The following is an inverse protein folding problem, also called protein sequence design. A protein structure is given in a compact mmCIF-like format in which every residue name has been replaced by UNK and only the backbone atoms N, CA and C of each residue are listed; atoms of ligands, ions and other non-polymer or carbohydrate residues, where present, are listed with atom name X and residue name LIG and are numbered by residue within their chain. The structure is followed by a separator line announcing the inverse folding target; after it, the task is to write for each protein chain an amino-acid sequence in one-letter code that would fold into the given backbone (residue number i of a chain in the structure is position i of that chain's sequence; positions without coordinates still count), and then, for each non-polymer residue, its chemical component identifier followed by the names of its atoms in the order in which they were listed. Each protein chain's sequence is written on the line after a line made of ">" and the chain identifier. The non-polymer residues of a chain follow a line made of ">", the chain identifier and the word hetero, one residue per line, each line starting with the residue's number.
data_IF_752631840795
#
_entry.id   IF_752631840795
#
_cell.length_a   1.000
_cell.length_b   1.000
_cell.length_c   1.000
_cell.angle_alpha   90.00
_cell.angle_beta   90.00
_cell.angle_gamma   90.00
#
_symmetry.space_group_name_H-M   'P 1'
#
loop_
_entity.id
_entity.type
_entity.pdbx_description
1 polymer ?
#
# COMPACT_ATOMS: atom_id res chain seq x y z
N UNK A 1 -15.66 -32.32 14.17
CA UNK A 1 -15.98 -30.78 13.25
C UNK A 1 -14.72 -30.90 11.99
N UNK A 2 -14.44 -31.91 10.83
CA UNK A 2 -13.48 -31.55 10.26
C UNK A 2 -13.19 -30.20 9.73
N UNK A 3 -11.72 -29.71 10.36
CA UNK A 3 -11.33 -28.81 9.78
C UNK A 3 -10.67 -28.96 8.81
N UNK A 4 -11.31 -28.52 7.48
CA UNK A 4 -10.62 -28.50 5.85
C UNK A 4 -9.91 -27.43 5.69
N UNK A 5 -8.46 -28.54 6.01
CA UNK A 5 -7.48 -27.09 5.49
C UNK A 5 -7.57 -26.92 3.90
N UNK A 6 -7.49 -25.91 4.08
CA UNK A 6 -7.45 -25.51 2.30
C UNK A 6 -6.19 -25.30 2.53
N UNK A 7 -5.83 -26.43 1.24
CA UNK A 7 -4.89 -26.26 0.63
C UNK A 7 -4.57 -24.98 -0.82
N UNK A 8 -3.45 -23.77 -0.60
CA UNK A 8 -3.30 -23.00 -1.01
C UNK A 8 -2.53 -23.97 -1.65
N UNK A 9 -2.57 -23.63 -3.51
CA UNK A 9 -1.90 -23.58 -4.48
C UNK A 9 -0.76 -22.27 -4.74
N UNK A 10 0.41 -22.49 -4.60
CA UNK A 10 1.39 -21.68 -4.51
C UNK A 10 2.16 -21.89 -5.92
N UNK A 11 2.79 -20.88 -7.29
CA UNK A 11 3.20 -20.94 -7.83
C UNK A 11 5.06 -19.84 -7.26
N UNK A 12 6.14 -20.48 -7.98
CA UNK A 12 7.49 -19.54 -7.55
C UNK A 12 7.71 -18.78 -9.37
N UNK A 13 7.58 -18.25 -9.21
CA UNK A 13 8.72 -16.96 -10.17
C UNK A 13 10.22 -17.56 -10.24
N UNK A 14 10.50 -17.30 -11.49
CA UNK A 14 11.85 -17.41 -11.63
C UNK A 14 12.59 -16.10 -10.81
N UNK A 15 13.84 -16.53 -10.67
CA UNK A 15 14.63 -15.07 -10.33
C UNK A 15 15.13 -14.31 -11.31
N UNK A 16 14.93 -13.11 -10.50
CA UNK A 16 15.30 -11.53 -11.47
C UNK A 16 15.89 -10.82 -10.91
N UNK A 17 16.68 -9.52 -11.21
CA UNK A 17 17.07 -8.72 -10.41
C UNK A 17 16.17 -8.34 -9.62
N UNK A 18 16.69 -7.73 -8.50
CA UNK A 18 15.72 -6.94 -7.25
C UNK A 18 15.15 -5.74 -8.10
N UNK A 19 13.66 -5.24 -7.95
CA UNK A 19 13.53 -4.34 -7.94
C UNK A 19 13.99 -3.18 -6.59
N UNK A 20 14.51 -3.31 -5.78
CA UNK A 20 14.48 -2.14 -4.22
C UNK A 20 16.29 -2.17 -4.07
N UNK A 21 16.74 -3.48 -4.32
CA UNK A 21 18.22 -3.85 -3.55
C UNK A 21 19.29 -4.33 -5.17
N UNK A 22 20.24 -3.25 -5.71
CA UNK A 22 20.84 -3.41 -6.89
C UNK A 22 21.67 -4.90 -7.09
N UNK A 23 22.09 -5.33 -5.50
CA UNK A 23 22.93 -6.27 -5.25
C UNK A 23 22.31 -7.75 -5.34
N UNK A 24 20.72 -7.90 -5.22
CA UNK A 24 20.01 -9.04 -5.08
C UNK A 24 19.00 -9.69 -6.12
N UNK A 25 18.94 -10.84 -5.96
CA UNK A 25 17.76 -11.26 -7.10
C UNK A 25 16.76 -11.31 -6.20
N UNK A 26 15.55 -11.59 -6.90
CA UNK A 26 14.15 -11.61 -5.75
C UNK A 26 13.59 -12.61 -7.24
N UNK A 27 12.25 -13.02 -6.12
CA UNK A 27 11.42 -14.05 -6.79
C UNK A 27 10.52 -13.95 -5.89
N UNK A 28 9.02 -14.49 -6.39
CA UNK A 28 7.80 -14.19 -5.40
C UNK A 28 7.16 -15.36 -5.36
N UNK A 29 6.51 -15.65 -4.60
CA UNK A 29 5.34 -16.64 -4.29
C UNK A 29 4.07 -16.14 -4.82
N UNK A 30 3.22 -16.66 -5.78
CA UNK A 30 1.85 -16.59 -6.64
C UNK A 30 1.14 -17.55 -6.04
N UNK A 31 -0.22 -16.53 -5.34
CA UNK A 31 -0.96 -17.53 -4.99
C UNK A 31 -2.37 -17.96 -6.48
N UNK A 32 -2.00 -19.03 -6.59
CA UNK A 32 -2.58 -19.68 -8.22
C UNK A 32 -4.09 -19.83 -7.97
N UNK A 33 -4.65 -20.00 -6.85
CA UNK A 33 -6.24 -20.19 -6.64
C UNK A 33 -6.82 -18.97 -6.73
N UNK A 34 -8.01 -19.21 -8.01
CA UNK A 34 -9.30 -17.94 -7.69
C UNK A 34 -9.88 -17.99 -6.79
N UNK A 35 -10.18 -18.86 -6.41
CA UNK A 35 -10.56 -19.32 -4.44
C UNK A 35 -10.31 -18.42 -3.85
N UNK A 36 -8.78 -17.75 -3.64
CA UNK A 36 -8.15 -16.73 -2.90
C UNK A 36 -8.70 -14.80 -3.25
N UNK A 37 -9.25 -14.97 -4.15
CA UNK A 37 -9.60 -13.58 -4.84
C UNK A 37 -11.02 -13.46 -4.11
N UNK A 38 -11.20 -13.12 -2.75
CA UNK A 38 -12.31 -12.82 -2.07
C UNK A 38 -11.62 -11.81 -1.10
N UNK A 39 -12.41 -10.60 -0.58
CA UNK A 39 -11.87 -9.36 0.34
C UNK A 39 -10.88 -10.47 1.55
N UNK A 40 -12.06 -11.58 2.27
CA UNK A 40 -11.81 -12.23 3.45
C UNK A 40 -10.44 -13.32 3.40
N UNK A 41 -10.69 -13.83 2.27
CA UNK A 41 -9.21 -14.81 2.14
C UNK A 41 -8.11 -13.92 2.32
N UNK A 42 -7.58 -12.98 1.20
CA UNK A 42 -7.23 -12.13 1.10
C UNK A 42 -7.06 -11.25 2.48
N UNK A 43 -7.66 -10.88 3.23
CA UNK A 43 -7.27 -10.39 4.55
C UNK A 43 -6.36 -11.29 5.31
N UNK A 44 -6.90 -12.52 5.78
CA UNK A 44 -5.87 -14.03 6.05
C UNK A 44 -4.47 -13.76 5.40
N UNK A 45 -4.57 -13.77 4.19
CA UNK A 45 -2.87 -13.80 3.36
C UNK A 45 -2.30 -12.39 3.34
N UNK A 46 -3.01 -11.37 3.60
CA UNK A 46 -2.10 -9.81 4.06
C UNK A 46 -1.60 -9.88 5.92
N UNK A 47 -2.54 -10.92 6.50
CA UNK A 47 -1.93 -11.46 7.44
C UNK A 47 -0.48 -11.78 7.95
N UNK A 48 -0.43 -13.00 6.50
CA UNK A 48 0.87 -13.75 6.53
C UNK A 48 1.76 -13.46 5.41
N UNK A 49 1.55 -11.61 5.10
CA UNK A 49 2.68 -11.27 4.35
C UNK A 49 2.17 -11.19 2.92
N UNK A 50 1.70 -11.51 2.63
CA UNK A 50 0.97 -11.42 0.56
C UNK A 50 0.57 -9.69 0.64
N UNK A 51 0.79 -9.95 -0.67
CA UNK A 51 0.13 -8.27 -1.40
C UNK A 51 -0.68 -8.72 -2.38
N UNK A 52 -0.80 -7.58 -2.83
CA UNK A 52 -1.36 -7.73 -4.70
C UNK A 52 -0.61 -7.07 -5.45
N UNK A 53 -0.37 -7.03 -6.89
CA UNK A 53 -0.48 -6.17 -7.92
C UNK A 53 -1.79 -6.52 -9.34
N UNK A 54 -2.96 -5.55 -9.65
CA UNK A 54 -4.15 -5.94 -9.74
C UNK A 54 -5.11 -7.44 -8.98
N UNK A 55 -5.35 -8.02 -9.96
CA UNK A 55 -5.40 -9.65 -9.77
C UNK A 55 -4.54 -10.31 -8.80
N UNK A 56 -3.42 -10.28 -9.04
CA UNK A 56 -2.70 -11.17 -8.88
C UNK A 56 -2.44 -10.94 -7.23
N UNK A 57 -2.60 -12.15 -6.38
CA UNK A 57 -1.79 -11.98 -5.05
C UNK A 57 -0.90 -12.62 -4.72
N UNK A 58 0.46 -12.00 -3.96
CA UNK A 58 2.14 -12.54 -4.10
C UNK A 58 2.61 -12.47 -2.70
N UNK A 59 4.17 -12.80 -2.94
CA UNK A 59 5.03 -11.96 -1.33
C UNK A 59 6.26 -12.54 -1.90
N UNK A 60 7.10 -11.81 -1.27
CA UNK A 60 8.74 -11.85 -1.65
C UNK A 60 9.07 -13.27 -1.10
N UNK A 61 9.68 -14.32 -1.80
CA UNK A 61 10.24 -15.58 -1.34
C UNK A 61 11.48 -15.20 -1.81
N UNK A 62 12.35 -14.29 -1.63
CA UNK A 62 13.69 -14.57 -1.95
C UNK A 62 14.85 -15.90 -1.88
N UNK A 63 15.78 -16.49 -2.19
CA UNK A 63 16.27 -17.83 -1.60
C UNK A 63 17.33 -17.03 -0.99
N UNK A 64 18.07 -15.87 -0.45
CA UNK A 64 18.70 -15.28 0.18
C UNK A 64 18.66 -14.18 0.63
N UNK A 65 17.98 -13.81 0.44
CA UNK A 65 17.03 -11.98 1.03
C UNK A 65 15.61 -12.83 2.03
N UNK A 66 15.17 -11.77 2.92
CA UNK A 66 14.15 -11.90 3.87
C UNK A 66 14.20 -10.23 4.36
N UNK A 67 14.71 -9.08 3.44
CA UNK A 67 14.42 -7.45 3.65
C UNK A 67 13.23 -6.91 3.48
N UNK A 68 12.66 -7.99 2.66
CA UNK A 68 11.12 -7.22 2.16
C UNK A 68 10.07 -8.09 3.97
N UNK A 69 9.65 -7.37 4.65
CA UNK A 69 9.07 -7.10 5.55
C UNK A 69 7.44 -6.93 5.55
N UNK A 70 6.73 -7.15 5.99
CA UNK A 70 5.57 -6.67 5.55
C UNK A 70 5.14 -5.94 7.10
N UNK A 71 4.83 -4.65 6.66
CA UNK A 71 4.22 -3.46 7.99
C UNK A 71 2.91 -3.47 7.93
N UNK A 72 2.04 -3.36 9.28
CA UNK A 72 1.01 -2.86 9.71
C UNK A 72 0.79 -2.08 10.79
N UNK A 73 -0.25 -0.92 10.78
CA UNK A 73 -0.34 -0.55 12.03
C UNK A 73 -1.89 -0.79 12.77
N UNK A 74 -1.63 -0.76 14.04
CA UNK A 74 -2.94 -0.98 14.56
C UNK A 74 -3.51 0.29 14.60
N UNK A 75 -4.34 0.87 14.00
CA UNK A 75 -5.44 1.71 13.53
C UNK A 75 -6.20 2.02 15.09
N UNK A 76 -6.64 1.81 15.79
CA UNK A 76 -7.29 1.94 16.94
C UNK A 76 -5.77 2.96 18.65
N UNK A 77 -4.35 2.08 18.27
CA UNK A 77 -3.98 2.41 18.89
C UNK A 77 -2.47 3.47 18.42
N UNK A 78 -3.15 3.78 17.45
CA UNK A 78 -1.95 5.38 16.59
C UNK A 78 -2.03 5.88 16.97
N UNK A 79 -0.65 6.84 17.54
CA UNK A 79 -0.82 8.46 18.06
C UNK A 79 0.11 8.88 17.12
N UNK A 80 -0.15 9.95 16.43
CA UNK A 80 0.54 10.60 15.67
C UNK A 80 1.47 11.83 16.29
N UNK A 81 2.92 11.72 15.99
CA UNK A 81 4.08 12.22 16.58
C UNK A 81 4.17 13.56 16.06
N UNK A 82 5.23 14.47 16.55
CA UNK A 82 4.81 16.24 16.53
C UNK A 82 4.56 16.78 15.12
N UNK A 83 5.84 16.09 14.52
CA UNK A 83 5.95 16.46 12.74
C UNK A 83 4.24 15.70 12.48
N UNK A 84 3.23 14.46 12.37
CA UNK A 84 2.14 14.31 11.84
C UNK A 84 1.51 15.02 12.69
N UNK A 85 1.39 15.57 13.57
CA UNK A 85 0.50 16.73 14.20
C UNK A 85 0.22 17.51 13.67
N UNK A 86 1.55 18.49 12.92
CA UNK A 86 1.34 19.10 12.24
C UNK A 86 1.16 18.95 10.57
N UNK A 87 1.25 17.85 10.26
CA UNK A 87 0.72 17.79 9.43
C UNK A 87 -0.86 17.84 9.57
N UNK A 88 -1.26 16.80 10.50
CA UNK A 88 -3.01 17.14 10.69
C UNK A 88 -3.59 18.37 10.65
N UNK A 89 -2.69 19.30 11.35
CA UNK A 89 -3.12 20.93 11.58
C UNK A 89 -3.23 21.23 10.03
N UNK A 90 -2.59 21.62 8.93
CA UNK A 90 -2.38 21.64 8.04
C UNK A 90 -3.54 20.99 7.14
N UNK A 91 -4.19 19.94 6.86
CA UNK A 91 -4.97 19.32 6.79
C UNK A 91 -6.53 19.61 6.98
N UNK A 92 -6.62 20.09 8.56
CA UNK A 92 -7.70 20.97 8.77
C UNK A 92 -7.69 21.79 8.54
N UNK A 93 -6.67 22.60 8.01
CA UNK A 93 -7.04 24.17 7.29
C UNK A 93 -6.74 24.40 6.08
N UNK A 94 -6.56 23.41 5.19
CA UNK A 94 -5.81 24.14 3.94
C UNK A 94 -6.43 22.82 2.77
N UNK A 95 -6.33 21.38 3.22
CA UNK A 95 -6.82 20.59 2.52
C UNK A 95 -7.93 19.48 2.93
N UNK A 96 -8.57 19.00 2.16
CA UNK A 96 -9.85 18.08 2.47
C UNK A 96 -10.01 16.55 1.93
N UNK A 97 -10.12 15.64 1.75
CA UNK A 97 -10.25 14.43 1.57
C UNK A 97 -11.28 13.75 1.46
N UNK A 98 -11.71 12.95 0.49
CA UNK A 98 -12.61 12.00 0.30
C UNK A 98 -12.42 10.93 -0.67
N UNK A 99 -13.29 9.53 0.00
CA UNK A 99 -12.80 8.20 -0.69
C UNK A 99 -13.88 7.98 -1.50
N UNK A 100 -13.80 7.68 -2.60
CA UNK A 100 -13.71 7.65 -4.28
C UNK A 100 -14.09 6.56 -5.03
N UNK A 101 -15.39 5.77 -4.62
CA UNK A 101 -14.82 4.94 -5.97
C UNK A 101 -14.14 4.31 -7.45
N UNK A 102 -13.96 5.85 -7.99
CA UNK A 102 -13.33 5.55 -9.32
C UNK A 102 -12.64 7.21 -8.86
N UNK A 103 -11.65 6.99 -10.47
CA UNK A 103 -10.51 8.31 -10.29
C UNK A 103 -11.24 9.22 -10.51
N UNK A 104 -11.43 10.50 -10.06
CA UNK A 104 -11.27 11.86 -11.01
C UNK A 104 -10.68 11.67 -12.05
N UNK A 105 -11.44 12.74 -13.12
CA UNK A 105 -11.02 13.37 -14.69
C UNK A 105 -9.64 13.33 -14.96
N UNK A 106 -8.62 14.42 -14.08
CA UNK A 106 -7.51 14.90 -14.09
C UNK A 106 -6.33 13.95 -13.09
N UNK A 107 -6.63 12.82 -12.32
CA UNK A 107 -6.02 11.53 -11.98
C UNK A 107 -4.14 11.38 -13.21
N UNK A 108 -4.94 11.21 -14.43
CA UNK A 108 -3.83 10.95 -14.59
C UNK A 108 -2.75 12.22 -14.79
N UNK A 109 -3.21 12.98 -15.45
CA UNK A 109 -1.75 14.09 -14.99
C UNK A 109 -1.02 14.20 -14.01
N UNK A 110 -1.64 14.26 -12.79
CA UNK A 110 -1.20 13.82 -11.64
C UNK A 110 -0.36 12.97 -11.30
N UNK A 111 -0.84 11.57 -11.76
CA UNK A 111 0.10 10.54 -11.90
C UNK A 111 1.61 10.17 -12.54
N UNK A 112 1.03 11.26 -14.17
CA UNK A 112 2.41 11.30 -14.91
C UNK A 112 3.36 11.69 -14.85
N UNK A 113 3.19 13.47 -13.73
CA UNK A 113 4.13 14.31 -13.01
C UNK A 113 4.62 13.42 -12.22
N UNK A 114 3.85 12.64 -11.14
CA UNK A 114 4.41 12.58 -10.12
C UNK A 114 5.51 11.19 -10.52
N UNK A 115 5.29 10.24 -11.71
CA UNK A 115 6.02 9.11 -12.30
C UNK A 115 7.39 9.91 -12.94
N UNK A 116 7.45 11.32 -13.62
CA UNK A 116 8.35 12.19 -14.47
C UNK A 116 8.96 12.61 -13.18
N UNK A 117 8.80 12.73 -11.97
CA UNK A 117 9.41 13.68 -11.18
C UNK A 117 9.94 12.74 -10.14
N UNK A 118 9.64 11.34 -9.94
CA UNK A 118 9.82 10.59 -8.53
C UNK A 118 10.44 9.38 -8.92
N UNK A 119 10.07 8.71 -10.40
CA UNK A 119 10.33 7.06 -11.12
C UNK A 119 10.52 7.43 -12.09
N UNK A 120 11.35 7.97 -12.84
CA UNK A 120 11.75 8.09 -13.96
C UNK A 120 13.40 6.60 -14.68
N UNK A 121 13.30 5.56 -13.80
CA UNK A 121 14.06 4.59 -13.39
C UNK A 121 13.12 3.27 -12.67
N UNK A 122 11.93 3.84 -12.41
CA UNK A 122 11.42 2.86 -12.13
C UNK A 122 10.55 1.46 -12.99
N UNK A 123 9.86 0.65 -12.87
CA UNK A 123 8.94 0.13 -13.53
C UNK A 123 7.85 0.54 -14.26
N UNK A 124 7.27 1.47 -13.46
CA UNK A 124 5.82 2.17 -14.29
C UNK A 124 6.12 3.25 -14.69
N UNK A 125 8.04 3.71 -15.73
CA UNK A 125 7.88 4.61 -16.42
C UNK A 125 8.36 4.10 -18.06
N UNK A 126 7.95 5.14 -18.58
CA UNK A 126 7.39 6.01 -19.16
C UNK A 126 5.91 5.60 -18.22
N UNK A 127 4.72 6.80 -17.94
CA UNK A 127 3.13 6.23 -17.30
C UNK A 127 2.31 5.88 -18.19
N UNK A 128 2.06 5.27 -17.70
CA UNK A 128 0.80 4.69 -18.92
C UNK A 128 -0.60 4.02 -18.19
N UNK A 129 -1.70 4.96 -18.70
CA UNK A 129 -3.04 5.12 -18.11
C UNK A 129 -3.53 3.44 -17.95
N UNK A 130 -3.66 2.98 -18.96
CA UNK A 130 -4.12 1.62 -19.20
C UNK A 130 -3.15 0.31 -18.11
N UNK A 131 -2.08 0.06 -17.99
CA UNK A 131 -1.23 0.07 -17.21
C UNK A 131 -1.51 -0.12 -15.49
N UNK A 132 -1.13 1.22 -15.48
CA UNK A 132 -2.15 1.83 -14.02
C UNK A 132 -3.29 1.35 -13.82
N UNK A 133 -4.27 1.56 -14.41
CA UNK A 133 -5.79 1.53 -14.17
C UNK A 133 -5.95 -0.54 -13.64
N UNK A 134 -4.89 -1.37 -14.70
CA UNK A 134 -5.22 -2.99 -14.35
C UNK A 134 -4.22 -3.21 -13.28
N UNK A 135 -3.40 -2.09 -12.31
CA UNK A 135 -2.14 -2.69 -11.22
C UNK A 135 -3.20 -1.89 -10.52
N UNK A 136 -3.98 -0.81 -10.00
CA UNK A 136 -4.48 -0.34 -8.93
C UNK A 136 -5.74 -1.20 -8.70
N UNK A 137 -6.40 -1.91 -9.80
CA UNK A 137 -7.93 -2.38 -9.16
C UNK A 137 -7.81 -3.85 -9.89
N UNK A 138 -8.29 -4.65 -8.06
CA UNK A 138 -8.65 -5.40 -8.13
C UNK A 138 -9.88 -6.05 -8.20
N UNK A 139 -10.98 -7.02 -9.47
CA UNK A 139 -12.13 -7.18 -9.54
C UNK A 139 -12.88 -7.53 -8.39
N UNK A 140 -12.03 -8.45 -7.61
CA UNK A 140 -12.63 -9.08 -6.51
C UNK A 140 -12.51 -8.13 -5.34
N UNK A 141 -12.10 -7.25 -4.95
CA UNK A 141 -11.82 -6.36 -4.04
C UNK A 141 -12.78 -4.93 -3.34
N UNK A 142 -13.03 -4.28 -2.99
CA UNK A 142 -13.32 -2.87 -3.20
C UNK A 142 -12.19 -2.16 -2.69
N UNK A 143 -11.58 -1.54 -4.05
CA UNK A 143 -10.76 -0.74 -4.01
C UNK A 143 -11.16 0.32 -4.08
N UNK A 144 -10.97 1.67 -2.84
CA UNK A 144 -11.31 2.69 -3.36
C UNK A 144 -10.16 3.99 -3.35
N UNK A 145 -10.51 5.05 -4.05
CA UNK A 145 -9.54 6.19 -4.03
C UNK A 145 -9.57 7.09 -3.13
N UNK A 146 -8.61 7.41 -2.35
CA UNK A 146 -8.24 8.64 -1.03
C UNK A 146 -8.10 9.84 -2.06
N UNK A 147 -9.14 10.76 -2.29
CA UNK A 147 -8.45 11.95 -3.21
C UNK A 147 -8.30 12.96 -2.12
N UNK A 148 -7.21 13.81 -2.13
CA UNK A 148 -6.95 14.55 -1.44
C UNK A 148 -6.31 15.88 -2.06
N UNK A 149 -7.25 16.86 -1.92
CA UNK A 149 -7.69 18.30 -2.09
C UNK A 149 -6.81 19.65 -1.31
N UNK A 150 -6.19 20.41 -1.98
CA UNK A 150 -5.89 21.55 -1.59
C UNK A 150 -6.68 22.18 -2.67
N UNK A 151 -7.46 23.48 -1.29
CA UNK A 151 -9.17 24.13 -2.19
C UNK A 151 -9.90 22.39 -2.89
N UNK A 152 -9.69 23.41 -4.32
CA UNK A 152 -10.48 22.58 -5.67
C UNK A 152 -9.59 21.71 -6.17
N UNK A 153 -7.64 21.64 -5.73
CA UNK A 153 -7.36 21.33 -6.61
C UNK A 153 -6.93 19.60 -6.14
N UNK A 154 -6.71 19.09 -7.07
CA UNK A 154 -6.58 17.54 -6.56
C UNK A 154 -4.77 17.27 -6.80
N UNK A 155 -4.55 17.08 -5.38
CA UNK A 155 -2.75 16.64 -4.74
C UNK A 155 -2.26 15.74 -4.79
N UNK A 156 -2.89 14.39 -4.37
CA UNK A 156 -3.01 13.35 -4.21
C UNK A 156 -4.05 12.39 -4.46
N UNK A 157 -3.55 11.17 -4.81
CA UNK A 157 -4.43 10.13 -4.51
C UNK A 157 -3.80 8.82 -3.67
N UNK A 158 -3.98 8.20 -2.98
CA UNK A 158 -4.00 7.24 -2.34
C UNK A 158 -5.10 5.72 -2.79
N UNK A 159 -4.48 4.76 -3.61
CA UNK A 159 -5.27 3.59 -3.71
C UNK A 159 -5.62 2.87 -2.32
N UNK A 160 -6.86 2.52 -2.28
CA UNK A 160 -6.90 2.03 -0.77
C UNK A 160 -7.72 0.61 -0.87
N UNK A 161 -6.98 -0.21 -0.31
CA UNK A 161 -7.92 -1.48 -0.44
C UNK A 161 -9.10 -1.70 1.12
N UNK A 162 -10.15 -1.83 0.57
CA UNK A 162 -10.96 -2.04 2.12
C UNK A 162 -11.09 -3.34 2.03
N UNK A 163 -11.02 -4.04 3.48
CA UNK A 163 -11.32 -5.34 3.78
C UNK A 163 -12.33 -5.57 4.94
N UNK A 164 -12.64 -7.02 5.14
CA UNK A 164 -13.79 -6.99 6.61
C UNK A 164 -12.94 -6.25 8.12
N UNK A 165 -12.12 -6.04 8.33
CA UNK A 165 -11.25 -5.72 9.57
C UNK A 165 -9.83 -4.87 9.32
N UNK A 166 -9.85 -4.63 8.57
CA UNK A 166 -8.29 -3.96 7.81
C UNK A 166 -8.45 -3.09 6.55
N UNK A 167 -7.51 -2.31 6.60
CA UNK A 167 -7.23 -1.61 5.00
C UNK A 167 -6.09 -1.76 4.75
N UNK A 168 -5.71 -1.39 3.16
CA UNK A 168 -4.16 -1.13 2.70
C UNK A 168 -4.28 -0.46 1.77
N UNK A 169 -3.11 0.61 2.41
CA UNK A 169 -2.56 1.68 1.69
C UNK A 169 -1.67 0.91 0.57
N UNK A 170 -2.35 1.14 -0.73
CA UNK A 170 -1.74 0.00 -1.58
C UNK A 170 -0.93 1.00 -2.55
N UNK A 171 -0.90 2.13 -3.49
CA UNK A 171 -0.32 3.09 -3.48
C UNK A 171 -1.03 4.14 -3.62
N UNK A 172 0.56 5.04 -3.69
CA UNK A 172 0.06 6.74 -3.69
C UNK A 172 1.15 7.62 -4.35
N UNK A 173 0.54 8.94 -5.63
CA UNK A 173 0.74 9.61 -6.25
C UNK A 173 0.12 10.43 -5.90
N UNK A 174 1.06 11.70 -6.00
CA UNK A 174 0.84 13.05 -5.79
C UNK A 174 1.32 13.88 -6.68
N UNK A 175 1.18 15.05 -6.46
CA UNK A 175 1.59 16.90 -6.86
C UNK A 175 3.18 17.01 -6.07
N UNK A 176 4.05 16.60 -7.17
CA UNK A 176 5.74 16.68 -6.38
C UNK A 176 6.18 18.02 -5.96
N UNK A 177 5.43 18.99 -6.80
CA UNK A 177 6.15 20.19 -6.39
C UNK A 177 5.10 20.95 -4.90
N UNK A 178 4.96 20.08 -4.32
CA UNK A 178 4.10 20.53 -3.19
C UNK A 178 5.04 20.45 -2.13
N UNK A 179 5.98 21.05 -1.37
CA UNK A 179 6.83 21.02 -0.43
C UNK A 179 6.25 19.86 1.26
N UNK A 180 5.34 20.12 1.45
CA UNK A 180 4.68 18.91 2.50
C UNK A 180 4.78 17.49 1.50
N UNK A 181 4.40 16.60 3.15
CA UNK A 181 4.77 15.00 2.96
C UNK A 181 3.32 14.46 2.58
N UNK A 182 2.76 15.34 1.35
CA UNK A 182 1.36 14.50 0.59
C UNK A 182 1.36 13.16 0.72
N UNK A 183 2.34 12.24 0.85
CA UNK A 183 2.46 10.93 0.88
C UNK A 183 2.38 10.40 2.47
N UNK A 184 2.71 10.91 3.19
CA UNK A 184 2.47 10.75 4.63
C UNK A 184 1.19 11.63 5.00
N UNK A 185 0.89 12.40 4.28
CA UNK A 185 -0.51 12.92 4.94
C UNK A 185 -1.69 11.75 4.02
N UNK A 186 -1.38 11.55 3.34
CA UNK A 186 -2.79 10.16 2.40
C UNK A 186 -2.93 8.97 3.40
N UNK A 187 -1.66 8.43 4.38
CA UNK A 187 -1.59 7.67 5.67
C UNK A 187 -2.41 8.34 6.26
N UNK A 188 -1.68 9.35 6.89
CA UNK A 188 -2.52 9.75 8.23
C UNK A 188 -4.49 10.14 7.39
N UNK A 189 -4.83 9.98 6.90
CA UNK A 189 -6.15 10.26 6.13
C UNK A 189 -6.73 8.81 6.24
N UNK A 190 -6.10 7.57 5.57
CA UNK A 190 -6.09 6.70 5.53
C UNK A 190 -6.52 5.50 7.31
N UNK A 191 -5.13 6.43 8.18
CA UNK A 191 -5.27 5.85 9.34
C UNK A 191 -6.61 6.51 10.09
N UNK A 192 -6.96 7.68 10.02
CA UNK A 192 -7.92 8.17 10.45
C UNK A 192 -9.21 7.61 9.79
N UNK A 193 -9.56 7.25 8.59
CA UNK A 193 -10.63 6.42 7.54
C UNK A 193 -10.80 5.05 8.73
N UNK A 194 -9.47 4.35 8.97
CA UNK A 194 -9.85 3.23 9.55
C UNK A 194 -10.16 3.19 11.08
N UNK A 195 -10.21 4.48 11.85
CA UNK A 195 -10.25 4.32 13.06
C UNK A 195 -11.50 5.08 13.10
N UNK A 196 -12.44 5.63 12.16
CA UNK A 196 -13.84 5.83 12.34
C UNK A 196 -14.89 4.81 11.86
N UNK A 197 -13.91 4.01 11.07
CA UNK A 197 -14.71 3.01 10.73
C UNK A 197 -14.22 1.37 11.72
N UNK A 198 -13.52 1.85 12.48
CA UNK A 198 -13.69 0.87 13.65
C UNK A 198 -12.81 -0.46 12.70
N UNK A 199 -12.02 -0.06 11.35
CA UNK A 199 -10.84 -1.51 11.09
C UNK A 199 -9.63 -1.59 12.09
N UNK A 200 -9.27 -2.68 12.36
CA UNK A 200 -8.00 -3.25 13.20
C UNK A 200 -6.97 -2.16 12.74
N UNK A 201 -6.62 -2.92 11.34
CA UNK A 201 -5.61 -2.85 10.83
C UNK A 201 -5.27 -1.83 9.60
N UNK A 202 -4.01 -0.98 9.57
CA UNK A 202 -3.61 -0.53 8.38
C UNK A 202 -2.63 -0.86 7.71
N UNK A 203 -2.24 -2.06 7.25
CA UNK A 203 -0.84 -2.59 5.93
C UNK A 203 -0.51 -1.47 5.11
N UNK A 204 0.86 -1.36 5.39
CA UNK A 204 1.66 -0.17 4.56
C UNK A 204 2.37 -0.89 3.72
N UNK A 205 2.15 -1.99 3.20
CA UNK A 205 3.21 -3.10 2.03
C UNK A 205 4.14 -3.52 3.10
N UNK A 206 5.63 -3.77 1.82
CA UNK A 206 6.47 -4.28 2.59
C UNK A 206 7.74 -2.37 2.91
N UNK A 207 8.07 -2.61 4.32
CA UNK A 207 9.43 -2.36 4.79
C UNK A 207 10.43 -2.53 4.13
N UNK A 208 11.70 -1.92 3.86
CA UNK A 208 12.79 -2.55 3.84
C UNK A 208 14.05 -1.34 3.86
N UNK A 209 14.67 -1.79 5.03
CA UNK A 209 15.27 -0.92 5.88
C UNK A 209 16.63 -0.26 5.06
N UNK A 210 17.15 -1.18 4.11
CA UNK A 210 18.27 -0.80 3.58
C UNK A 210 17.93 0.39 1.83
N UNK A 211 16.29 0.39 1.32
CA UNK A 211 15.88 1.21 0.64
C UNK A 211 14.73 2.24 0.99
N UNK A 212 15.31 3.76 0.51
CA UNK A 212 15.09 5.44 1.04
C UNK A 212 13.54 5.45 0.78
N UNK A 213 13.28 4.61 -0.36
CA UNK A 213 12.05 4.85 -0.63
C UNK A 213 10.70 4.15 -0.07
N UNK A 214 11.09 3.13 0.71
CA UNK A 214 10.38 1.92 1.92
C UNK A 214 10.83 1.95 2.90
N UNK A 215 11.43 2.72 3.54
CA UNK A 215 11.87 2.72 4.92
C UNK A 215 11.10 3.29 5.74
N UNK A 216 10.27 4.86 5.42
CA UNK A 216 9.80 5.61 6.01
C UNK A 216 8.66 4.93 6.69
N UNK A 217 8.30 4.12 6.45
CA UNK A 217 7.06 3.04 7.02
C UNK A 217 6.86 3.16 8.27
N UNK A 218 8.31 2.93 9.50
CA UNK A 218 8.19 2.82 10.27
C UNK A 218 7.75 3.84 11.09
N UNK A 219 7.76 4.93 10.38
CA UNK A 219 7.79 6.41 11.31
C UNK A 219 6.23 6.40 12.09
N UNK A 220 5.60 5.73 11.47
CA UNK A 220 3.90 5.69 11.94
C UNK A 220 4.04 4.73 13.13
N UNK A 221 3.67 5.12 14.42
CA UNK A 221 3.99 4.45 15.74
C UNK A 221 2.39 4.53 16.19
N UNK A 222 1.95 3.17 17.23
CA UNK A 222 2.97 2.04 16.70
C UNK A 222 2.90 1.10 15.69
N UNK A 223 3.27 0.37 15.19
CA UNK A 223 3.15 -0.25 14.28
C UNK A 223 4.11 -1.76 14.49
N UNK A 224 4.21 -2.95 13.27
CA UNK A 224 4.23 -4.31 13.80
C UNK A 224 4.80 -4.42 11.83
N UNK A 225 6.06 -5.49 12.04
CA UNK A 225 6.69 -5.84 11.31
C UNK A 225 6.48 -7.12 11.47
N UNK A 226 6.38 -8.25 10.09
CA UNK A 226 6.24 -9.48 9.85
C UNK A 226 7.64 -9.82 9.81
N UNK A 227 8.12 -10.69 11.04
CA UNK A 227 9.41 -10.97 10.92
C UNK A 227 9.04 -12.81 11.21
N UNK A 228 9.84 -13.48 10.55
CA UNK A 228 9.99 -14.97 10.84
C UNK A 228 8.50 -15.63 11.00
N UNK A 229 7.60 -15.24 9.94
CA UNK A 229 6.46 -15.21 10.45
C UNK A 229 5.40 -14.81 11.86
N UNK A 230 6.09 -14.09 12.52
CA UNK A 230 5.30 -13.64 13.56
C UNK A 230 5.11 -12.15 13.57
N UNK A 231 4.32 -10.94 13.72
CA UNK A 231 4.27 -9.65 13.76
C UNK A 231 4.71 -9.47 14.97
N UNK A 232 5.97 -8.23 15.29
CA UNK A 232 6.54 -7.95 16.41
C UNK A 232 6.13 -6.44 16.34
N UNK A 233 6.18 -5.60 17.48
CA UNK A 233 5.82 -4.56 17.52
C UNK A 233 7.36 -3.92 18.06
#
# INVERSE_FOLDING_TARGET
>A
MSSDIQQIRIGLTNNHPCSYLADRMERVAVAIDPQMQTPETYEVLMANGFRRGGDTIYKPHCDHCQSCQALRIPAPDFVPSKSQKRLLKLLSQEFHWQLKPELDEDWYTLYARYIFARHRHGSMYPPNKMEFAKFARAKWLNTQYLHLYQGEKLVAIAVTDLLPNSASAFYTFYDPDISISLGTLAVLCQLNYCQQTKKQWLYLGYQIDECPAMNYKVRFNPHQRLVNQRWRG
#
